data_IF_699588279285
#
_entry.id   IF_699588279285
#
_cell.length_a   1.000
_cell.length_b   1.000
_cell.length_c   1.000
_cell.angle_alpha   90.00
_cell.angle_beta   90.00
_cell.angle_gamma   90.00
#
_symmetry.space_group_name_H-M   'P 1'
#
loop_
_entity.id
_entity.type
_entity.pdbx_description
1 polymer ?
#
# COMPACT_ATOMS: atom_id res chain seq x y z
N UNK A 1 -2.91 47.19 36.62
CA UNK A 1 -2.20 47.06 35.55
C UNK A 1 -2.78 45.81 35.01
N UNK A 2 -3.45 45.56 34.01
CA UNK A 2 -3.95 44.07 33.60
C UNK A 2 -2.53 43.81 32.66
N UNK A 3 -1.62 42.84 32.46
CA UNK A 3 -1.27 41.84 31.39
C UNK A 3 -1.73 40.75 31.34
N UNK A 4 -2.35 40.40 29.92
CA UNK A 4 -3.52 39.12 29.59
C UNK A 4 -2.52 37.92 29.45
N UNK A 5 -2.94 36.95 29.49
CA UNK A 5 -2.75 35.66 29.79
C UNK A 5 -3.32 34.75 28.49
N UNK A 6 -2.37 34.75 27.70
CA UNK A 6 -2.50 34.44 26.23
C UNK A 6 -2.68 32.72 26.42
N UNK A 7 -3.90 32.42 25.92
CA UNK A 7 -4.46 31.36 25.88
C UNK A 7 -4.42 30.49 24.20
N UNK A 8 -3.09 30.23 24.09
CA UNK A 8 -3.39 29.54 22.54
C UNK A 8 -3.92 28.11 22.77
N UNK A 9 -4.80 28.08 22.20
CA UNK A 9 -6.33 27.14 21.83
C UNK A 9 -6.10 26.44 20.99
N UNK A 10 -4.93 24.97 21.38
CA UNK A 10 -5.27 23.60 20.46
C UNK A 10 -6.34 23.61 19.67
N UNK A 11 -6.07 23.90 17.86
CA UNK A 11 -7.31 23.12 16.90
C UNK A 11 -6.79 21.99 16.51
N UNK A 12 -7.02 20.81 17.22
CA UNK A 12 -6.76 19.37 16.53
C UNK A 12 -7.85 19.41 15.50
N UNK A 13 -7.50 19.47 14.19
CA UNK A 13 -8.17 19.15 12.76
C UNK A 13 -8.21 17.40 12.65
N UNK A 14 -9.03 17.01 13.12
CA UNK A 14 -9.13 15.05 12.87
C UNK A 14 -10.05 15.12 11.94
N UNK A 15 -9.05 15.36 10.76
CA UNK A 15 -9.85 14.85 9.72
C UNK A 15 -10.29 13.09 9.44
N UNK A 16 -11.82 13.26 10.14
CA UNK A 16 -12.13 11.73 9.99
C UNK A 16 -12.49 11.62 8.53
N UNK A 17 -11.61 10.13 8.67
CA UNK A 17 -11.59 9.09 7.14
C UNK A 17 -13.14 8.59 7.86
N UNK A 18 -13.82 8.62 6.68
CA UNK A 18 -15.41 8.20 6.65
C UNK A 18 -15.01 6.74 6.49
N UNK A 19 -14.86 5.98 7.19
CA UNK A 19 -14.72 4.09 6.78
C UNK A 19 -15.86 3.75 5.89
N UNK A 20 -16.08 3.73 4.52
CA UNK A 20 -16.70 3.25 4.35
C UNK A 20 -16.95 1.80 4.64
N UNK A 21 -18.58 1.66 4.86
CA UNK A 21 -18.43 0.32 5.34
C UNK A 21 -19.00 -1.18 4.65
N UNK A 22 -17.57 -1.14 3.61
CA UNK A 22 -17.49 -2.63 2.80
C UNK A 22 -16.63 -3.64 3.87
N UNK A 23 -16.76 -4.46 3.85
CA UNK A 23 -16.57 -5.71 4.76
C UNK A 23 -15.25 -5.29 4.41
N UNK A 24 -14.01 -5.88 5.30
CA UNK A 24 -12.85 -5.94 4.52
C UNK A 24 -12.44 -6.61 3.67
N UNK A 25 -11.77 -6.40 2.68
CA UNK A 25 -11.45 -7.29 1.61
C UNK A 25 -10.20 -7.11 1.28
N UNK A 26 -9.18 -8.44 0.44
CA UNK A 26 -8.30 -8.13 0.15
C UNK A 26 -8.06 -7.34 -0.77
N UNK A 27 -6.85 -6.40 -1.81
CA UNK A 27 -6.85 -6.58 -3.04
C UNK A 27 -7.12 -7.23 -3.71
N UNK A 28 -7.81 -6.92 -4.76
CA UNK A 28 -8.06 -7.66 -5.98
C UNK A 28 -6.93 -8.37 -6.74
N UNK A 29 -5.59 -7.61 -6.93
CA UNK A 29 -4.57 -7.97 -7.20
C UNK A 29 -2.90 -7.80 -6.36
N UNK A 30 -2.48 -8.98 -7.50
CA UNK A 30 -0.81 -8.69 -6.59
C UNK A 30 -0.15 -7.89 -7.43
N UNK A 31 -0.15 -6.35 -7.03
CA UNK A 31 0.17 -5.67 -7.98
C UNK A 31 1.61 -5.24 -8.42
N UNK A 32 2.63 -5.97 -7.42
CA UNK A 32 4.02 -6.17 -7.26
C UNK A 32 4.10 -7.68 -8.07
N UNK A 33 3.36 -8.86 -8.04
CA UNK A 33 3.85 -9.53 -9.38
C UNK A 33 3.18 -9.51 -10.50
N UNK A 34 2.01 -8.71 -10.25
CA UNK A 34 1.56 -8.33 -11.82
C UNK A 34 1.68 -7.27 -12.83
N UNK A 35 3.03 -6.09 -12.07
CA UNK A 35 4.01 -5.51 -13.00
C UNK A 35 5.09 -5.95 -13.56
N UNK A 36 5.40 -7.19 -12.13
CA UNK A 36 7.05 -7.88 -12.34
C UNK A 36 7.14 -8.23 -13.82
N UNK A 37 5.47 -9.32 -13.67
CA UNK A 37 5.39 -9.94 -15.01
C UNK A 37 4.65 -9.24 -16.26
N UNK A 38 3.88 -8.15 -16.27
CA UNK A 38 3.12 -7.49 -17.12
C UNK A 38 4.03 -6.28 -17.48
N UNK A 39 4.66 -5.63 -16.70
CA UNK A 39 5.16 -3.83 -17.15
C UNK A 39 6.60 -3.76 -16.96
N UNK A 40 7.28 -4.55 -16.33
CA UNK A 40 8.63 -4.54 -16.66
C UNK A 40 9.58 -4.24 -17.57
N UNK A 41 8.83 -5.32 -18.20
CA UNK A 41 10.01 -5.51 -19.84
C UNK A 41 9.91 -3.67 -20.46
N UNK A 42 8.76 -2.94 -20.22
CA UNK A 42 8.98 -1.77 -20.94
C UNK A 42 9.40 -0.54 -19.55
N UNK A 43 9.09 -0.82 -18.38
CA UNK A 43 9.27 -0.05 -17.29
C UNK A 43 10.85 -0.69 -16.39
N UNK A 44 11.37 -1.49 -16.68
CA UNK A 44 12.36 -2.17 -15.59
C UNK A 44 11.63 -2.50 -14.65
N UNK A 45 11.88 -3.73 -13.58
CA UNK A 45 12.17 -4.04 -12.35
C UNK A 45 11.65 -2.68 -11.90
N UNK A 46 10.67 -2.94 -10.81
CA UNK A 46 10.04 -2.08 -9.76
C UNK A 46 10.18 -0.71 -9.97
N UNK A 47 9.77 -0.60 -11.26
CA UNK A 47 10.08 1.02 -11.89
C UNK A 47 11.41 1.19 -12.32
N UNK A 48 12.44 0.76 -12.35
CA UNK A 48 13.72 1.12 -12.77
C UNK A 48 13.82 2.24 -13.71
N UNK A 49 12.69 2.19 -15.02
CA UNK A 49 12.90 3.27 -16.34
C UNK A 49 11.97 4.28 -16.21
N UNK A 50 11.12 4.19 -14.77
CA UNK A 50 10.76 5.54 -14.44
C UNK A 50 10.99 6.58 -14.47
N UNK A 51 11.08 7.76 -14.87
CA UNK A 51 11.51 8.81 -14.40
C UNK A 51 11.45 9.35 -12.78
N UNK A 52 11.93 9.50 -12.27
CA UNK A 52 11.34 10.37 -10.56
C UNK A 52 10.32 11.02 -10.75
N UNK A 53 9.53 10.81 -9.86
CA UNK A 53 8.18 11.34 -9.64
C UNK A 53 7.45 11.44 -10.99
N UNK A 54 7.27 10.72 -11.95
CA UNK A 54 6.71 10.00 -12.80
C UNK A 54 5.14 10.30 -12.60
N UNK A 55 4.01 9.82 -12.03
CA UNK A 55 3.44 10.54 -11.67
C UNK A 55 2.93 11.75 -11.74
N UNK A 56 3.36 12.83 -11.39
CA UNK A 56 3.60 14.46 -11.61
C UNK A 56 3.79 14.54 -12.75
N UNK A 57 4.06 13.80 -13.54
CA UNK A 57 3.92 14.69 -15.01
C UNK A 57 2.40 14.67 -15.84
N UNK A 58 1.24 14.34 -14.91
CA UNK A 58 -0.20 14.04 -15.02
C UNK A 58 -0.45 15.17 -14.09
N UNK A 59 -1.69 16.52 -14.75
CA UNK A 59 -1.91 17.40 -14.01
C UNK A 59 -3.11 16.94 -13.25
N UNK A 60 -3.15 15.50 -13.37
CA UNK A 60 -4.85 15.47 -12.37
C UNK A 60 -4.68 14.26 -12.32
N UNK A 61 -4.89 13.52 -11.05
CA UNK A 61 -5.10 11.92 -11.09
C UNK A 61 -6.20 10.69 -11.71
N UNK A 62 -7.32 11.87 -12.87
CA UNK A 62 -7.60 11.02 -13.85
C UNK A 62 -6.88 10.71 -14.74
N UNK A 63 -5.60 11.73 -15.11
CA UNK A 63 -4.54 11.83 -16.68
C UNK A 63 -4.30 10.60 -16.38
N UNK A 64 -3.52 10.66 -14.91
CA UNK A 64 -2.39 9.51 -14.68
C UNK A 64 -2.93 7.81 -14.88
N UNK A 65 -4.12 7.33 -14.22
CA UNK A 65 -5.22 6.65 -14.42
C UNK A 65 -5.65 6.54 -15.80
N UNK A 66 -5.76 7.07 -16.61
CA UNK A 66 -6.11 6.31 -18.21
C UNK A 66 -5.08 6.31 -18.96
N UNK A 67 -3.92 7.41 -18.85
CA UNK A 67 -2.48 6.39 -19.33
C UNK A 67 -2.19 5.21 -18.78
N UNK A 68 -2.33 4.79 -17.27
CA UNK A 68 -2.13 3.52 -17.40
C UNK A 68 -3.04 2.77 -17.78
N UNK A 69 -4.11 2.81 -17.51
CA UNK A 69 -5.38 2.13 -18.23
C UNK A 69 -5.22 1.89 -20.25
N UNK A 70 -4.64 2.81 -20.28
CA UNK A 70 -4.01 2.36 -22.12
C UNK A 70 -2.91 1.83 -22.23
N UNK A 71 -2.26 1.46 -21.29
CA UNK A 71 -0.95 0.10 -21.38
C UNK A 71 -1.46 -0.99 -21.68
N UNK A 72 -0.32 -1.38 -22.56
CA UNK A 72 -0.13 -3.57 -22.81
C UNK A 72 -1.00 -4.26 -21.36
N UNK A 73 -1.39 -4.79 -21.29
CA UNK A 73 -1.38 -5.61 -19.99
C UNK A 73 -2.17 -5.44 -19.10
N UNK A 74 -2.87 -3.64 -19.22
CA UNK A 74 -4.12 -3.31 -18.49
C UNK A 74 -5.46 -3.32 -18.90
N UNK A 75 -5.12 -3.24 -20.01
CA UNK A 75 -6.70 -3.13 -20.82
C UNK A 75 -7.51 -4.36 -20.60
N UNK A 76 -7.09 -5.14 -19.41
CA UNK A 76 -8.61 -6.37 -19.49
C UNK A 76 -8.73 -5.93 -18.18
N UNK A 77 -8.18 -5.43 -17.31
CA UNK A 77 -7.89 -5.28 -15.99
C UNK A 77 -9.89 -4.40 -15.18
N UNK A 78 -10.56 -4.98 -14.77
CA UNK A 78 -11.28 -4.16 -13.38
C UNK A 78 -11.05 -3.14 -12.95
N UNK A 79 -11.61 -2.05 -13.00
CA UNK A 79 -11.06 -0.55 -12.38
C UNK A 79 -10.86 -0.53 -10.93
N UNK A 80 -11.23 -1.60 -10.05
CA UNK A 80 -10.89 -2.10 -8.92
C UNK A 80 -9.02 -2.69 -8.75
N UNK A 81 -9.03 -3.42 -9.94
CA UNK A 81 -7.88 -3.74 -10.02
C UNK A 81 -6.86 -2.69 -10.78
N UNK A 82 -7.26 -1.74 -11.52
CA UNK A 82 -6.50 -0.30 -12.24
C UNK A 82 -5.98 0.45 -10.50
N UNK A 83 -6.94 0.41 -9.76
CA UNK A 83 -6.98 1.19 -8.77
C UNK A 83 -5.43 0.62 -7.60
N UNK A 84 -5.43 -0.70 -7.28
CA UNK A 84 -4.64 -1.44 -6.70
C UNK A 84 -3.32 -1.47 -7.86
N UNK A 85 -3.13 -1.18 -8.96
CA UNK A 85 -1.73 -1.24 -9.78
C UNK A 85 -1.27 0.55 -9.75
N UNK A 86 -2.26 1.06 -9.80
CA UNK A 86 -2.22 2.88 -9.76
C UNK A 86 -1.02 2.99 -8.83
N UNK A 87 -2.03 2.41 -7.23
CA UNK A 87 -1.43 2.91 -6.23
C UNK A 87 -0.09 2.45 -6.32
N UNK A 88 0.34 1.54 -6.87
CA UNK A 88 1.52 0.90 -6.71
C UNK A 88 2.81 1.37 -7.77
N UNK A 89 2.05 1.95 -8.75
CA UNK A 89 2.75 3.12 -10.02
C UNK A 89 2.72 3.74 -9.29
N UNK A 90 2.42 4.58 -8.40
CA UNK A 90 2.86 5.99 -7.72
C UNK A 90 3.65 5.65 -6.64
N UNK A 91 3.86 4.84 -6.33
CA UNK A 91 4.48 4.42 -5.02
C UNK A 91 6.02 3.88 -5.77
N UNK A 92 6.14 3.07 -7.17
CA UNK A 92 7.45 3.28 -6.97
C UNK A 92 7.72 4.12 -8.29
N UNK A 93 7.47 5.53 -8.52
CA UNK A 93 7.31 6.69 -9.15
C UNK A 93 8.00 7.76 -8.21
N UNK A 94 7.30 7.56 -7.05
CA UNK A 94 7.78 8.87 -5.71
C UNK A 94 9.27 7.72 -5.14
N UNK A 95 9.91 6.48 -5.30
CA UNK A 95 10.49 5.71 -4.26
C UNK A 95 9.99 5.04 -3.50
N UNK A 96 8.98 5.06 -3.08
CA UNK A 96 8.56 4.93 -2.05
C UNK A 96 8.35 3.52 -1.73
N UNK A 97 7.69 2.82 -0.50
CA UNK A 97 7.81 1.54 0.06
C UNK A 97 6.14 1.24 -0.34
N UNK A 98 5.85 0.17 -0.98
CA UNK A 98 4.32 -0.25 -1.31
C UNK A 98 4.47 -1.46 -0.26
N UNK A 99 3.20 -1.62 0.22
CA UNK A 99 2.38 -2.72 1.09
C UNK A 99 0.81 -3.27 0.29
N UNK A 100 0.86 -3.95 0.06
CA UNK A 100 -0.70 -4.70 -0.37
C UNK A 100 -0.61 -6.41 0.66
N UNK A 101 -1.94 -6.31 0.97
CA UNK A 101 -2.84 -7.67 1.15
C UNK A 101 -3.65 -8.17 0.33
N UNK A 102 -3.20 -9.45 -0.37
CA UNK A 102 -3.79 -9.99 -1.25
C UNK A 102 -4.92 -11.06 -0.52
N UNK A 103 -4.46 -12.10 0.39
CA UNK A 103 -5.52 -12.80 0.87
C UNK A 103 -5.39 -12.78 2.05
N UNK A 104 -6.47 -13.89 2.38
CA UNK A 104 -6.94 -13.89 3.92
C UNK A 104 -7.51 -15.42 3.97
N UNK A 105 -7.29 -16.18 4.26
CA UNK A 105 -7.49 -17.92 3.82
C UNK A 105 -7.44 -18.74 5.50
N UNK A 106 -8.34 -19.17 5.48
CA UNK A 106 -7.79 -20.21 7.17
C UNK A 106 -7.15 -19.49 8.43
N UNK A 107 -7.27 -18.18 8.76
CA UNK A 107 -5.90 -17.64 9.20
C UNK A 107 -4.55 -17.50 8.96
N UNK A 108 -4.14 -17.53 7.24
CA UNK A 108 -3.45 -17.26 6.73
C UNK A 108 -3.22 -15.78 6.12
N UNK A 109 -2.75 -15.17 6.77
CA UNK A 109 -2.61 -13.38 5.36
C UNK A 109 -1.49 -13.85 4.90
N UNK A 110 -1.84 -13.48 3.72
CA UNK A 110 -0.86 -13.26 2.53
C UNK A 110 -0.57 -11.57 1.80
N UNK A 111 0.26 -11.04 1.64
CA UNK A 111 0.71 -9.98 0.75
C UNK A 111 2.07 -9.69 -0.27
N UNK A 112 1.85 -8.29 -0.54
CA UNK A 112 3.24 -8.04 -1.35
C UNK A 112 3.75 -7.10 -0.31
N UNK A 113 5.21 -6.98 -0.89
CA UNK A 113 6.06 -5.81 -0.48
C UNK A 113 7.16 -5.12 -1.69
N UNK A 114 7.39 -3.85 -2.00
CA UNK A 114 7.93 -3.68 -2.93
C UNK A 114 8.37 -2.26 -2.60
N UNK A 115 9.92 -2.05 -2.40
CA UNK A 115 10.81 -3.18 -3.00
C UNK A 115 11.34 -3.92 -2.25
N UNK A 116 12.06 -5.72 -3.11
CA UNK A 116 12.20 -6.41 -2.77
C UNK A 116 12.91 -6.88 -1.52
N UNK A 117 14.03 -5.25 -1.10
CA UNK A 117 14.86 -5.14 -0.02
C UNK A 117 14.43 -5.14 0.83
N UNK A 118 12.99 -4.61 0.89
CA UNK A 118 12.34 -4.27 2.16
C UNK A 118 12.06 -4.98 3.63
N UNK A 119 12.31 -4.71 4.44
CA UNK A 119 12.03 -5.82 5.71
C UNK A 119 10.96 -5.21 6.33
N UNK A 120 10.13 -6.29 6.45
CA UNK A 120 8.84 -6.48 7.26
C UNK A 120 8.34 -7.13 8.30
N UNK A 121 7.65 -6.30 9.21
CA UNK A 121 7.11 -7.01 10.63
C UNK A 121 5.91 -6.73 10.67
N UNK A 122 5.03 -7.24 11.23
CA UNK A 122 3.25 -7.82 11.57
C UNK A 122 3.38 -7.49 13.23
N UNK A 123 2.53 -6.46 13.48
CA UNK A 123 1.55 -6.89 14.36
C UNK A 123 0.22 -7.13 14.61
N UNK A 124 -0.61 -7.33 15.82
CA UNK A 124 -1.74 -7.82 16.11
C UNK A 124 -1.82 -7.21 17.47
N UNK A 125 -2.65 -6.22 17.46
CA UNK A 125 -3.16 -5.57 19.04
C UNK A 125 -1.82 -5.39 19.64
N UNK A 126 -1.12 -4.62 18.97
CA UNK A 126 0.59 -4.50 19.53
C UNK A 126 1.53 -5.60 19.78
N UNK A 127 1.37 -6.98 19.63
CA UNK A 127 1.66 -8.00 19.65
C UNK A 127 2.72 -8.39 18.39
N UNK A 128 4.05 -9.20 18.45
CA UNK A 128 4.53 -9.44 17.15
C UNK A 128 4.00 -10.60 16.80
N UNK A 129 4.29 -10.50 15.02
CA UNK A 129 3.30 -11.44 14.66
C UNK A 129 4.44 -12.45 13.74
N UNK A 130 4.97 -13.55 13.60
CA UNK A 130 5.87 -14.21 12.83
C UNK A 130 5.58 -13.82 11.64
N UNK A 131 6.72 -12.96 10.44
CA UNK A 131 6.57 -13.15 9.38
C UNK A 131 7.36 -13.84 8.40
N UNK A 132 6.71 -14.60 7.45
CA UNK A 132 7.26 -15.17 6.61
C UNK A 132 7.67 -14.80 5.26
N UNK A 133 8.39 -15.23 4.43
CA UNK A 133 8.86 -14.29 3.11
C UNK A 133 9.18 -15.51 2.21
N UNK A 134 8.34 -15.66 1.57
CA UNK A 134 8.51 -17.15 0.44
C UNK A 134 9.00 -16.44 -0.77
N UNK A 135 8.94 -15.49 -0.97
CA UNK A 135 10.16 -14.57 -2.06
C UNK A 135 10.15 -13.36 -1.88
N UNK A 136 10.61 -12.44 -2.55
CA UNK A 136 11.82 -11.29 -2.04
C UNK A 136 10.54 -9.82 -2.24
N UNK A 137 8.93 -10.30 -2.74
CA UNK A 137 8.11 -9.39 -2.68
C UNK A 137 7.13 -10.21 -1.83
N UNK A 138 6.78 -11.66 -1.51
CA UNK A 138 5.77 -11.70 -0.76
C UNK A 138 6.01 -11.77 0.57
N UNK A 139 4.95 -12.07 1.71
CA UNK A 139 5.39 -11.90 2.63
C UNK A 139 3.55 -12.74 3.44
N UNK A 140 3.87 -13.26 4.33
CA UNK A 140 2.69 -14.16 4.87
C UNK A 140 2.81 -14.23 6.42
N UNK A 141 1.99 -13.98 6.94
CA UNK A 141 1.82 -14.02 8.37
C UNK A 141 0.57 -15.38 8.41
N UNK A 142 0.73 -16.27 9.78
CA UNK A 142 -0.35 -16.92 10.01
C UNK A 142 -0.86 -16.29 11.41
N UNK A 143 -2.24 -15.87 11.64
CA UNK A 143 -3.07 -15.32 12.67
C UNK A 143 -3.24 -16.39 13.73
N UNK A 144 -2.54 -15.90 15.11
CA UNK A 144 -3.15 -16.86 16.31
C UNK A 144 -4.51 -16.74 16.54
N UNK A 145 -5.39 -18.16 17.01
CA UNK A 145 -6.45 -18.19 17.05
C UNK A 145 -6.92 -17.21 18.02
N UNK A 146 -8.23 -16.12 17.36
CA UNK A 146 -9.06 -15.38 18.16
C UNK A 146 -8.29 -14.01 17.17
N UNK A 147 -7.29 -13.99 16.44
CA UNK A 147 -6.71 -12.49 16.42
C UNK A 147 -8.06 -12.10 14.55
N UNK A 148 -8.30 -11.08 14.70
CA UNK A 148 -8.96 -10.76 13.32
C UNK A 148 -8.30 -9.79 12.44
N UNK A 149 -8.31 -9.89 11.08
CA UNK A 149 -7.53 -9.57 10.02
C UNK A 149 -7.48 -7.88 9.88
N UNK A 150 -8.73 -7.39 11.12
CA UNK A 150 -8.80 -5.67 10.76
C UNK A 150 -7.45 -5.10 11.84
N UNK A 151 -7.43 -6.38 12.76
CA UNK A 151 -6.23 -5.95 14.37
C UNK A 151 -4.90 -6.09 13.69
N UNK A 152 -4.72 -6.60 12.08
CA UNK A 152 -3.12 -6.45 12.01
C UNK A 152 -2.48 -5.10 11.41
N UNK A 153 -1.79 -4.68 11.58
CA UNK A 153 -0.86 -3.97 10.77
C UNK A 153 0.42 -4.41 10.34
N UNK A 154 0.84 -4.13 8.99
CA UNK A 154 2.08 -4.57 8.38
C UNK A 154 2.84 -3.04 8.39
N UNK A 155 4.34 -3.44 8.71
CA UNK A 155 5.27 -2.15 8.60
C UNK A 155 6.78 -2.59 7.92
N UNK A 156 6.75 -1.83 6.88
CA UNK A 156 7.74 -2.27 5.76
C UNK A 156 8.86 -1.27 6.35
N UNK A 157 9.98 -0.97 5.79
CA UNK A 157 11.40 -0.73 6.07
C UNK A 157 12.21 -1.19 5.59
N UNK A 158 13.15 0.29 4.20
CA UNK A 158 14.15 -0.30 3.81
C UNK A 158 15.25 1.19 3.96
N UNK A 159 15.74 1.56 3.62
CA UNK A 159 16.85 2.64 3.94
C UNK A 159 16.32 4.27 4.67
N UNK A 160 15.74 3.61 6.11
CA UNK A 160 15.27 5.15 6.20
C UNK A 160 13.80 5.08 6.09
N UNK A 161 13.57 4.56 4.98
CA UNK A 161 11.80 4.84 4.42
C UNK A 161 11.08 3.77 5.46
N UNK A 162 10.04 4.53 5.44
CA UNK A 162 9.41 3.33 6.42
C UNK A 162 7.91 3.84 5.42
N UNK A 163 7.13 2.33 5.90
CA UNK A 163 5.40 2.05 5.29
C UNK A 163 4.87 1.53 5.95
N UNK A 164 3.70 1.67 6.13
CA UNK A 164 2.82 1.00 7.37
C UNK A 164 0.86 0.83 6.71
N UNK A 165 0.99 -0.38 6.64
CA UNK A 165 -0.40 -1.12 6.14
C UNK A 165 -1.34 -1.65 7.95
N UNK A 166 -2.24 -0.86 7.88
CA UNK A 166 -3.16 -1.15 8.85
C UNK A 166 -4.25 -1.44 8.22
N UNK A 167 -4.78 -2.73 8.58
CA UNK A 167 -5.34 -3.47 7.72
C UNK A 167 -6.79 -2.66 7.68
N UNK A 168 -6.86 -2.97 9.02
CA UNK A 168 -8.56 -1.99 9.15
C UNK A 168 -8.92 -0.26 8.42
N UNK A 169 -7.53 0.08 7.92
CA UNK A 169 -7.99 1.02 7.16
C UNK A 169 -7.68 0.88 5.18
N UNK A 170 -7.69 -0.48 4.90
CA UNK A 170 -7.24 -0.40 3.78
C UNK A 170 -7.19 -1.74 3.30
N UNK A 171 -6.62 -2.03 1.71
CA UNK A 171 -5.93 -3.34 1.35
C UNK A 171 -4.08 -2.95 0.78
N UNK A 172 -4.00 -1.47 0.39
CA UNK A 172 -2.69 -1.26 0.34
C UNK A 172 -2.57 0.22 0.86
N UNK A 173 -1.10 0.62 0.70
CA UNK A 173 -0.95 1.88 0.83
C UNK A 173 -0.79 2.24 -0.82
N UNK A 174 -0.77 3.82 -0.49
CA UNK A 174 -0.90 5.04 -2.05
C UNK A 174 -1.76 5.12 -3.12
N UNK A 175 -3.04 4.93 -1.93
CA UNK A 175 -4.38 4.62 -2.75
C UNK A 175 -4.82 5.70 -3.30
N UNK A 176 -3.74 7.25 -3.02
CA UNK A 176 -3.87 8.41 -3.57
C UNK A 176 -2.80 8.89 -3.87
#
# INVERSE_FOLDING_TARGET
MRRLISLLTLTAICVGAAVAAGGLKPAPLRAVETYEKQCSSCHGQEGAMFDAGFEKKYATPGDLRETVESMPGVAEMRSEQVDVLLAYVRAISRGEIFLVWTDAKSRLLEGEVSPRGASIRALAKGKPLKVERPSAYRWRVVLPSGVKVEEVQVTAQLQGKTSTLRLRQGAYTHAR
#
